data_IF_747385697889
#
_entry.id   IF_747385697889
#
_cell.length_a   1.000
_cell.length_b   1.000
_cell.length_c   1.000
_cell.angle_alpha   90.00
_cell.angle_beta   90.00
_cell.angle_gamma   90.00
#
_symmetry.space_group_name_H-M   'P 1'
#
loop_
_entity.id
_entity.type
_entity.pdbx_description
1 polymer ?
#
# COMPACT_ATOMS: atom_id res chain seq x y z
N UNK A 1 -40.76 -0.54 -33.74
CA UNK A 1 -39.44 -0.81 -33.67
C UNK A 1 -38.99 -0.43 -32.61
N UNK A 2 -38.88 -1.32 -31.42
CA UNK A 2 -39.12 -1.13 -30.07
C UNK A 2 -37.27 -0.70 -29.62
N UNK A 3 -37.06 0.02 -28.52
CA UNK A 3 -35.54 0.55 -28.07
C UNK A 3 -34.74 -0.98 -26.87
N UNK A 4 -34.12 -1.07 -28.01
CA UNK A 4 -33.09 -1.93 -27.28
C UNK A 4 -32.36 -1.60 -26.06
N UNK A 5 -32.86 -2.32 -24.69
CA UNK A 5 -32.39 -1.63 -23.14
C UNK A 5 -30.94 -0.99 -22.98
N UNK A 6 -31.30 -0.02 -22.33
CA UNK A 6 -29.74 0.53 -21.90
C UNK A 6 -28.74 -0.35 -20.78
N UNK A 7 -29.09 -1.55 -20.69
CA UNK A 7 -28.28 -2.52 -20.18
C UNK A 7 -27.26 -3.64 -20.86
N UNK A 8 -26.04 -3.53 -20.21
CA UNK A 8 -25.32 -4.25 -21.06
C UNK A 8 -25.95 -5.47 -20.02
N UNK A 9 -25.83 -6.78 -21.50
CA UNK A 9 -25.70 -8.00 -20.81
C UNK A 9 -24.32 -8.57 -20.37
N UNK A 10 -23.74 -8.67 -19.33
CA UNK A 10 -22.76 -9.25 -18.84
C UNK A 10 -22.72 -10.67 -18.91
N UNK A 11 -23.47 -11.30 -19.16
CA UNK A 11 -24.01 -12.90 -19.07
C UNK A 11 -22.98 -13.82 -20.20
N UNK A 12 -21.75 -14.25 -20.32
CA UNK A 12 -21.04 -15.08 -20.67
C UNK A 12 -19.86 -14.55 -20.70
N UNK A 13 -19.47 -13.24 -20.65
CA UNK A 13 -17.82 -12.71 -20.16
C UNK A 13 -16.96 -12.95 -19.43
N UNK A 14 -15.69 -13.29 -19.21
CA UNK A 14 -15.16 -13.73 -18.64
C UNK A 14 -14.88 -13.18 -17.37
N UNK A 15 -14.67 -13.79 -16.19
CA UNK A 15 -14.99 -13.22 -15.38
C UNK A 15 -13.30 -12.81 -14.49
N UNK A 16 -13.12 -11.71 -14.66
CA UNK A 16 -11.91 -10.99 -14.43
C UNK A 16 -12.17 -11.12 -13.07
N UNK A 17 -11.16 -11.29 -12.44
CA UNK A 17 -10.45 -11.68 -10.75
C UNK A 17 -9.38 -9.94 -10.83
N UNK A 18 -9.81 -9.32 -10.02
CA UNK A 18 -8.94 -7.77 -10.33
C UNK A 18 -7.72 -8.62 -8.83
N UNK A 19 -6.46 -8.45 -8.85
CA UNK A 19 -5.37 -9.00 -8.37
C UNK A 19 -5.05 -7.94 -7.15
N UNK A 20 -5.26 -8.71 -6.26
CA UNK A 20 -4.71 -7.67 -5.03
C UNK A 20 -3.85 -6.73 -5.57
N UNK A 21 -2.65 -6.64 -5.76
CA UNK A 21 -1.73 -6.13 -6.22
C UNK A 21 -2.28 -4.72 -7.08
N UNK A 22 -3.28 -5.10 -8.07
CA UNK A 22 -3.62 -4.24 -9.15
C UNK A 22 -4.87 -3.07 -8.33
N UNK A 23 -5.56 -3.77 -7.68
CA UNK A 23 -6.41 -3.17 -6.44
C UNK A 23 -5.46 -1.97 -5.47
N UNK A 24 -4.82 -2.50 -5.37
CA UNK A 24 -3.76 -1.69 -4.14
C UNK A 24 -3.38 -0.63 -5.16
N UNK A 25 -2.89 -0.93 -6.31
CA UNK A 25 -2.48 0.04 -7.52
C UNK A 25 -3.75 1.33 -7.43
N UNK A 26 -4.80 0.47 -8.19
CA UNK A 26 -5.76 1.53 -8.00
C UNK A 26 -6.35 2.50 -7.11
N UNK A 27 -6.09 1.71 -5.47
CA UNK A 27 -6.31 2.76 -4.59
C UNK A 27 -5.22 3.51 -4.48
N UNK A 28 -3.69 3.88 -4.93
CA UNK A 28 -2.46 4.47 -4.90
C UNK A 28 -2.85 5.45 -6.03
N UNK A 29 -3.02 5.30 -7.05
CA UNK A 29 -3.68 6.48 -8.04
C UNK A 29 -4.83 7.16 -7.75
N UNK A 30 -5.93 6.62 -6.46
CA UNK A 30 -7.32 7.30 -6.28
C UNK A 30 -6.74 8.51 -5.17
N UNK A 31 -5.69 7.73 -4.29
CA UNK A 31 -5.34 8.58 -3.55
C UNK A 31 -4.14 9.95 -3.95
N UNK A 32 -3.37 9.02 -5.28
CA UNK A 32 -2.54 10.62 -6.22
C UNK A 32 -3.70 11.44 -6.44
N UNK A 33 -4.40 11.19 -7.09
CA UNK A 33 -5.19 11.86 -7.74
C UNK A 33 -6.32 13.06 -6.75
N UNK A 34 -6.61 12.09 -5.67
CA UNK A 34 -7.06 13.03 -4.31
C UNK A 34 -6.17 14.41 -4.12
N UNK A 35 -4.80 13.87 -3.94
CA UNK A 35 -3.35 14.77 -3.35
C UNK A 35 -3.35 15.67 -4.57
N UNK A 36 -3.54 15.29 -5.63
CA UNK A 36 -3.39 16.54 -6.78
C UNK A 36 -4.73 17.20 -6.90
N UNK A 37 -5.84 16.86 -6.48
CA UNK A 37 -6.94 17.86 -6.44
C UNK A 37 -6.98 18.30 -5.16
N UNK A 38 -6.37 18.36 -3.75
CA UNK A 38 -6.44 18.90 -3.30
C UNK A 38 -5.45 19.79 -3.07
N UNK A 39 -3.70 19.37 -3.54
CA UNK A 39 -2.71 20.62 -4.08
C UNK A 39 -3.39 21.60 -5.10
N UNK A 40 -3.99 21.32 -5.75
CA UNK A 40 -4.47 22.10 -7.28
C UNK A 40 -5.20 22.77 -6.12
N UNK A 41 -6.37 22.76 -5.22
CA UNK A 41 -7.71 23.50 -4.91
C UNK A 41 -6.73 24.22 -3.44
N UNK A 42 -5.81 24.02 -2.69
CA UNK A 42 -5.27 24.28 -2.10
C UNK A 42 -4.55 25.71 -2.59
N UNK A 43 -3.70 25.13 -4.13
CA UNK A 43 -3.10 26.33 -4.74
C UNK A 43 -3.97 27.24 -5.55
N UNK A 44 -5.32 27.31 -5.41
CA UNK A 44 -6.33 28.60 -5.78
C UNK A 44 -7.02 29.52 -4.97
N UNK A 45 -6.71 28.72 -3.23
CA UNK A 45 -7.32 29.57 -2.18
C UNK A 45 -6.69 30.50 -1.58
N UNK A 46 -5.61 30.44 -2.27
CA UNK A 46 -4.00 31.79 -1.85
C UNK A 46 -3.96 33.29 -3.38
N UNK A 47 -4.71 32.63 -3.96
CA UNK A 47 -5.02 33.94 -5.40
C UNK A 47 -6.49 34.30 -5.39
N UNK A 48 -6.69 35.51 -4.64
CA UNK A 48 -7.67 36.42 -4.76
C UNK A 48 -7.13 37.19 -6.07
N UNK A 49 -7.84 37.63 -6.98
CA UNK A 49 -7.71 38.96 -7.99
C UNK A 49 -6.91 38.14 -9.23
N UNK A 50 -7.75 37.66 -10.60
CA UNK A 50 -7.85 37.71 -11.70
C UNK A 50 -8.58 37.21 -12.82
N UNK A 51 -9.13 37.89 -13.86
CA UNK A 51 -10.36 37.36 -14.22
C UNK A 51 -10.23 36.24 -15.31
N UNK A 52 -11.67 35.46 -15.26
CA UNK A 52 -12.25 34.54 -16.26
C UNK A 52 -11.56 34.73 -17.56
N UNK A 53 -12.02 33.65 -18.92
CA UNK A 53 -12.74 32.08 -18.96
C UNK A 53 -11.59 31.69 -20.58
N UNK A 54 -11.92 29.94 -20.44
CA UNK A 54 -12.81 29.47 -21.51
C UNK A 54 -11.59 28.42 -22.50
N UNK A 55 -12.31 27.18 -22.68
CA UNK A 55 -12.72 26.26 -23.56
C UNK A 55 -11.02 25.20 -23.45
N UNK A 56 -11.37 24.47 -24.37
CA UNK A 56 -12.15 23.71 -25.25
C UNK A 56 -12.03 22.28 -25.17
N UNK A 57 -12.56 21.24 -25.80
CA UNK A 57 -13.27 20.17 -26.41
C UNK A 57 -12.57 18.78 -26.71
N UNK A 58 -12.85 17.88 -27.05
CA UNK A 58 -12.46 17.16 -28.05
C UNK A 58 -11.67 15.51 -27.91
N UNK A 59 -11.61 14.90 -27.69
CA UNK A 59 -11.53 13.75 -29.20
C UNK A 59 -10.16 13.53 -29.33
N UNK A 60 -9.78 12.32 -29.16
CA UNK A 60 -9.43 11.09 -30.57
C UNK A 60 -8.80 9.77 -30.24
N UNK A 61 -9.21 8.96 -30.43
CA UNK A 61 -8.76 7.46 -30.31
C UNK A 61 -7.22 7.61 -31.59
N UNK A 62 -6.15 7.02 -30.94
CA UNK A 62 -5.75 6.26 -31.86
C UNK A 62 -4.80 4.91 -31.55
N UNK A 63 -4.46 3.83 -31.60
CA UNK A 63 -3.58 3.12 -30.84
C UNK A 63 -2.77 2.49 -31.87
N UNK A 64 -1.31 2.34 -31.77
CA UNK A 64 -0.21 1.61 -32.68
C UNK A 64 1.21 2.34 -32.32
N UNK A 65 2.42 1.17 -32.32
CA UNK A 65 3.62 1.22 -32.03
C UNK A 65 4.68 1.85 -30.83
N UNK A 66 5.16 1.60 -30.55
CA UNK A 66 6.26 0.34 -30.33
C UNK A 66 6.96 -0.47 -29.57
N UNK A 67 7.19 -1.52 -30.39
CA UNK A 67 8.62 -2.47 -30.03
C UNK A 67 9.96 -1.79 -29.41
N UNK A 68 10.31 -1.85 -28.56
CA UNK A 68 11.75 -1.42 -28.64
C UNK A 68 12.56 -2.63 -28.12
N UNK A 69 13.43 -3.28 -29.33
CA UNK A 69 14.42 -4.24 -29.03
C UNK A 69 15.33 -4.00 -28.84
N UNK A 70 16.13 -3.52 -27.66
CA UNK A 70 17.40 -3.55 -27.13
C UNK A 70 18.47 -4.18 -27.25
N UNK A 71 18.97 -4.13 -28.59
CA UNK A 71 20.63 -4.73 -28.66
C UNK A 71 21.57 -3.85 -27.95
N UNK A 72 22.03 -4.52 -26.59
CA UNK A 72 22.98 -4.01 -26.25
C UNK A 72 25.21 -4.37 -26.32
N UNK A 73 24.81 -4.06 -27.64
CA UNK A 73 26.24 -4.80 -28.07
C UNK A 73 27.56 -3.74 -27.22
N UNK A 74 28.43 -4.88 -26.81
CA UNK A 74 29.81 -5.18 -26.51
C UNK A 74 30.15 -3.72 -26.24
N UNK A 75 30.71 -3.42 -25.22
CA UNK A 75 32.15 -2.83 -24.66
C UNK A 75 33.62 -3.25 -23.88
N UNK A 76 34.45 -4.04 -25.29
CA UNK A 76 34.93 -4.72 -24.56
C UNK A 76 36.40 -4.01 -23.66
N UNK A 77 35.99 -4.47 -22.47
CA UNK A 77 37.02 -4.68 -21.09
C UNK A 77 38.33 -5.55 -21.90
N UNK A 78 39.61 -4.46 -22.39
CA UNK A 78 40.31 -5.00 -23.01
C UNK A 78 41.48 -3.84 -22.33
N UNK A 79 43.12 -4.39 -21.49
CA UNK A 79 44.39 -3.48 -21.69
C UNK A 79 44.02 -3.26 -20.02
N UNK A 80 44.83 -3.95 -19.09
CA UNK A 80 45.44 -2.99 -17.90
C UNK A 80 46.61 -4.60 -18.25
N UNK A 81 47.49 -4.40 -19.12
CA UNK A 81 49.35 -4.55 -19.27
C UNK A 81 49.30 -4.29 -21.18
N UNK A 82 49.22 -3.05 -21.32
CA UNK A 82 49.09 -3.40 -22.77
C UNK A 82 50.41 -2.21 -22.79
N UNK A 83 51.78 -2.39 -23.60
CA UNK A 83 52.78 -1.85 -23.89
C UNK A 83 51.70 -0.44 -24.53
N UNK A 84 52.12 0.31 -23.78
CA UNK A 84 51.58 2.21 -23.93
C UNK A 84 51.75 2.20 -25.63
N UNK A 85 50.41 2.53 -25.92
CA UNK A 85 49.97 2.76 -27.39
C UNK A 85 50.36 4.30 -27.87
N UNK A 86 51.33 4.58 -28.64
CA UNK A 86 51.73 5.85 -28.91
C UNK A 86 52.64 6.94 -27.75
N UNK A 87 52.35 8.53 -28.17
CA UNK A 87 53.23 9.50 -27.54
C UNK A 87 52.94 9.24 -25.58
N UNK A 88 51.99 8.86 -25.48
CA UNK A 88 51.60 9.08 -23.79
C UNK A 88 52.53 8.83 -22.58
N UNK A 89 53.73 7.90 -23.12
CA UNK A 89 55.15 8.15 -22.58
C UNK A 89 55.91 9.07 -22.89
N UNK A 90 55.76 9.47 -23.55
CA UNK A 90 56.83 10.55 -24.13
C UNK A 90 57.15 11.68 -23.18
N UNK A 91 55.65 12.37 -23.03
CA UNK A 91 55.45 14.04 -22.74
C UNK A 91 54.92 13.73 -21.35
N UNK A 92 56.08 13.77 -19.86
CA UNK A 92 55.16 14.35 -18.46
C UNK A 92 54.47 15.10 -18.52
N UNK A 93 52.79 14.70 -18.24
CA UNK A 93 51.87 14.96 -17.53
C UNK A 93 52.72 15.98 -16.57
N UNK A 94 53.26 16.38 -16.09
CA UNK A 94 53.08 17.80 -14.47
C UNK A 94 52.13 18.44 -14.29
N UNK A 95 50.41 17.88 -14.62
CA UNK A 95 49.39 18.76 -14.74
C UNK A 95 49.36 18.53 -13.04
N UNK A 96 49.00 19.35 -11.79
CA UNK A 96 48.82 19.18 -10.49
C UNK A 96 47.90 18.05 -10.10
N UNK A 97 46.77 18.84 -11.37
CA UNK A 97 45.32 18.67 -10.73
C UNK A 97 45.36 17.06 -10.82
N UNK A 98 45.98 16.17 -11.72
CA UNK A 98 46.25 14.80 -12.43
C UNK A 98 46.08 13.40 -11.51
N UNK A 99 45.23 13.38 -11.27
CA UNK A 99 45.23 12.40 -10.24
C UNK A 99 45.47 10.60 -10.66
N UNK A 100 46.79 10.66 -10.33
CA UNK A 100 47.64 9.72 -10.90
C UNK A 100 46.58 8.08 -10.41
N UNK A 101 45.90 7.32 -10.88
CA UNK A 101 45.14 6.42 -10.31
C UNK A 101 46.53 5.06 -10.14
N UNK A 102 46.98 4.94 -9.14
CA UNK A 102 47.55 3.77 -9.04
C UNK A 102 46.35 2.37 -8.30
N UNK A 103 47.08 1.19 -9.11
CA UNK A 103 46.20 -0.22 -8.80
C UNK A 103 46.90 -0.55 -7.66
N UNK A 104 45.69 -0.17 -6.11
CA UNK A 104 45.57 -0.92 -4.94
C UNK A 104 45.57 -2.31 -4.79
N UNK A 105 46.39 -3.12 -4.17
CA UNK A 105 46.14 -4.61 -4.10
C UNK A 105 44.69 -4.71 -2.69
N UNK A 106 43.88 -5.38 -3.82
CA UNK A 106 42.95 -6.37 -2.69
C UNK A 106 42.89 -6.36 -0.85
N UNK A 107 43.89 -7.03 -0.71
CA UNK A 107 43.96 -7.62 0.66
C UNK A 107 44.08 -6.13 1.30
N UNK A 108 44.82 -5.15 0.96
CA UNK A 108 44.90 -3.63 1.46
C UNK A 108 44.00 -2.53 1.48
N UNK A 109 42.98 -3.17 0.76
CA UNK A 109 41.85 -2.58 0.75
C UNK A 109 40.68 -2.72 1.44
N UNK A 110 40.60 -4.53 1.83
CA UNK A 110 39.54 -4.92 2.55
C UNK A 110 40.26 -5.28 4.45
N UNK A 111 41.76 -4.73 4.60
CA UNK A 111 42.49 -4.44 5.90
C UNK A 111 42.04 -2.98 5.98
N UNK A 112 41.57 -2.35 5.24
CA UNK A 112 41.49 -0.43 5.93
C UNK A 112 39.63 -0.57 5.82
N UNK A 113 39.13 -1.24 5.20
CA UNK A 113 37.37 -1.10 5.15
C UNK A 113 37.13 -2.07 6.81
N UNK A 114 38.31 -3.47 6.59
CA UNK A 114 37.81 -3.91 7.87
C UNK A 114 38.19 -2.93 9.31
N UNK A 115 38.99 -1.82 9.61
CA UNK A 115 39.66 -1.46 10.50
C UNK A 115 38.70 -0.17 10.65
N UNK A 116 38.40 0.21 9.37
CA UNK A 116 37.69 1.77 9.77
C UNK A 116 36.10 1.34 9.83
N UNK A 117 35.63 1.73 11.00
CA UNK A 117 34.51 2.24 11.55
C UNK A 117 33.49 1.68 10.65
N UNK A 118 32.41 1.01 11.19
CA UNK A 118 30.72 0.55 10.36
C UNK A 118 30.52 1.92 9.69
N UNK A 119 30.61 1.97 7.80
CA UNK A 119 29.93 3.40 7.28
C UNK A 119 28.98 4.09 8.36
N UNK A 120 29.23 5.11 8.47
CA UNK A 120 28.18 6.07 9.52
C UNK A 120 27.03 6.69 8.34
N UNK A 121 25.80 5.82 8.38
CA UNK A 121 24.72 5.85 7.39
C UNK A 121 24.66 7.72 7.27
N UNK A 122 24.54 8.20 5.72
CA UNK A 122 24.11 9.30 5.83
C UNK A 122 23.43 9.86 6.43
N UNK A 123 23.35 11.33 7.32
CA UNK A 123 22.17 11.78 7.95
C UNK A 123 20.76 11.46 7.55
N UNK A 124 20.44 11.74 6.30
CA UNK A 124 19.08 11.30 5.22
C UNK A 124 18.92 9.51 5.44
N UNK A 125 20.00 8.72 5.38
CA UNK A 125 19.81 7.22 5.49
C UNK A 125 19.67 7.20 6.95
N UNK A 126 19.71 7.34 7.95
CA UNK A 126 19.72 7.60 9.44
C UNK A 126 18.27 8.01 9.53
N UNK A 127 17.82 9.09 9.04
CA UNK A 127 16.54 9.85 9.32
C UNK A 127 15.44 8.55 8.89
N UNK A 128 15.83 8.36 7.55
CA UNK A 128 14.88 7.26 6.56
C UNK A 128 14.32 5.89 7.78
N UNK A 129 16.12 5.69 8.21
CA UNK A 129 15.37 4.15 8.76
C UNK A 129 14.56 4.33 10.07
N UNK A 130 15.55 5.28 10.78
CA UNK A 130 14.35 5.87 12.20
C UNK A 130 12.54 5.72 11.59
N UNK A 131 12.86 6.82 10.26
CA UNK A 131 10.85 6.75 10.28
C UNK A 131 10.28 5.45 9.77
N UNK A 132 10.95 4.76 9.22
CA UNK A 132 10.47 3.21 8.62
C UNK A 132 10.47 2.16 10.19
N UNK A 133 11.18 2.68 11.26
CA UNK A 133 11.38 1.87 12.12
C UNK A 133 10.30 2.88 13.07
N UNK A 134 10.43 3.87 13.18
CA UNK A 134 8.81 4.56 14.00
C UNK A 134 7.39 4.01 13.32
N UNK A 135 6.90 3.78 12.05
CA UNK A 135 6.08 3.43 11.04
C UNK A 135 5.90 1.91 11.40
N UNK A 136 7.09 1.29 11.45
CA UNK A 136 6.61 -0.50 12.05
C UNK A 136 6.09 -0.25 13.40
N UNK A 137 7.08 0.43 14.26
CA UNK A 137 6.32 0.68 16.17
C UNK A 137 4.54 0.63 15.74
N UNK A 138 4.51 2.17 15.33
CA UNK A 138 3.27 2.38 15.42
C UNK A 138 2.03 1.39 14.95
N UNK A 139 2.35 0.54 13.85
CA UNK A 139 2.17 -0.38 13.10
C UNK A 139 1.42 -1.69 13.89
N UNK A 140 2.95 -1.84 14.60
CA UNK A 140 3.03 -3.10 15.80
C UNK A 140 1.90 -2.90 16.98
N UNK A 141 2.21 -1.51 17.38
CA UNK A 141 1.31 -0.86 18.74
C UNK A 141 -0.42 -0.90 18.05
N UNK A 142 -0.86 -0.73 17.06
CA UNK A 142 -1.84 -0.31 16.16
C UNK A 142 -2.68 -1.97 16.25
N UNK A 143 -1.81 -2.90 15.72
CA UNK A 143 -2.13 -3.75 15.62
C UNK A 143 -2.30 -4.59 16.88
N UNK A 144 -1.49 -4.30 17.95
CA UNK A 144 -1.39 -4.56 19.08
C UNK A 144 -2.54 -3.97 19.69
N UNK A 145 -3.78 -3.66 19.36
CA UNK A 145 -4.69 -2.60 19.76
C UNK A 145 -4.48 -1.82 21.38
N UNK A 146 -3.03 -1.22 21.29
CA UNK A 146 -2.37 -0.06 22.25
C UNK A 146 -2.46 1.18 21.28
N UNK A 147 -2.78 1.74 20.54
CA UNK A 147 -2.79 2.75 20.18
C UNK A 147 -4.56 3.37 20.55
N UNK A 148 -4.93 4.61 20.90
CA UNK A 148 -6.14 5.32 21.15
C UNK A 148 -7.18 5.49 20.48
N UNK A 149 -6.90 5.09 18.84
CA UNK A 149 -8.01 4.48 17.67
C UNK A 149 -8.09 2.96 17.87
N UNK A 150 -7.27 2.01 18.04
CA UNK A 150 -7.40 0.57 18.07
C UNK A 150 -8.19 0.26 19.35
N UNK A 151 -7.82 0.97 20.78
CA UNK A 151 -8.42 0.94 21.97
C UNK A 151 -10.12 1.40 21.18
N UNK A 152 -10.13 2.09 20.86
CA UNK A 152 -11.63 3.05 20.58
C UNK A 152 -12.03 1.50 19.85
N UNK A 153 -11.60 1.27 18.80
CA UNK A 153 -12.35 -0.10 17.57
C UNK A 153 -12.66 -1.03 18.33
N UNK A 154 -11.68 -1.29 19.03
CA UNK A 154 -12.09 -2.37 20.59
C UNK A 154 -13.34 -2.22 20.90
N UNK A 155 -13.25 -1.49 21.89
CA UNK A 155 -14.05 -0.89 23.32
C UNK A 155 -15.37 -0.76 22.32
N UNK A 156 -15.41 -0.18 20.79
CA UNK A 156 -16.90 -0.04 20.51
C UNK A 156 -17.19 -1.89 19.92
N UNK A 157 -16.79 -2.71 19.74
CA UNK A 157 -16.72 -4.19 19.34
C UNK A 157 -17.25 -5.00 20.45
N UNK A 158 -16.77 -4.42 21.42
CA UNK A 158 -16.79 -5.05 22.99
C UNK A 158 -18.50 -4.46 22.93
N UNK A 159 -18.61 -3.46 23.13
CA UNK A 159 -20.23 -2.87 22.87
C UNK A 159 -21.00 -3.73 22.34
N UNK A 160 -20.81 -3.49 21.40
CA UNK A 160 -21.50 -4.64 19.83
C UNK A 160 -21.75 -6.18 20.74
N UNK A 161 -20.70 -6.92 20.96
CA UNK A 161 -20.53 -7.77 21.48
C UNK A 161 -21.40 -8.14 22.52
N UNK A 162 -21.40 -7.47 23.86
CA UNK A 162 -22.45 -7.34 24.84
C UNK A 162 -23.80 -7.21 24.78
N UNK A 163 -23.96 -6.03 23.53
CA UNK A 163 -25.82 -6.19 22.88
C UNK A 163 -26.41 -7.37 22.42
N UNK A 164 -25.37 -7.99 21.51
CA UNK A 164 -25.47 -9.15 21.18
C UNK A 164 -26.06 -10.80 22.44
N UNK A 165 -24.81 -10.90 22.95
CA UNK A 165 -25.33 -11.92 24.41
C UNK A 165 -26.12 -11.00 24.85
N UNK A 166 -26.20 -10.05 25.60
CA UNK A 166 -27.61 -9.71 26.24
C UNK A 166 -28.72 -9.98 25.94
N UNK A 167 -28.91 -9.32 24.51
CA UNK A 167 -29.97 -9.76 23.34
C UNK A 167 -30.11 -11.31 23.04
N UNK A 168 -29.45 -11.75 23.26
CA UNK A 168 -29.59 -13.59 22.67
C UNK A 168 -30.10 -14.34 24.61
N UNK A 169 -29.36 -13.61 25.21
CA UNK A 169 -29.73 -14.27 26.62
C UNK A 169 -31.42 -13.58 27.40
N UNK A 170 -31.54 -12.45 26.45
CA UNK A 170 -32.70 -11.93 26.69
C UNK A 170 -34.01 -12.96 26.08
N UNK A 171 -33.86 -13.04 24.61
CA UNK A 171 -34.07 -14.21 24.05
C UNK A 171 -34.74 -16.25 24.30
N UNK A 172 -33.28 -16.53 24.81
CA UNK A 172 -33.16 -17.21 25.78
C UNK A 172 -33.89 -17.52 27.29
N UNK A 173 -34.07 -16.14 27.80
CA UNK A 173 -34.93 -16.25 29.28
C UNK A 173 -36.27 -16.05 28.33
N UNK A 174 -36.80 -15.60 27.58
CA UNK A 174 -37.91 -15.35 27.09
C UNK A 174 -38.66 -16.67 26.33
N UNK A 175 -37.98 -17.80 25.53
CA UNK A 175 -38.32 -18.88 24.78
C UNK A 175 -38.76 -19.64 26.62
N UNK A 176 -37.76 -19.57 27.83
CA UNK A 176 -37.69 -20.52 28.92
C UNK A 176 -38.98 -20.18 29.62
N UNK A 177 -39.68 -18.96 29.55
CA UNK A 177 -40.87 -17.95 30.35
C UNK A 177 -42.06 -18.88 29.26
N UNK A 178 -41.78 -18.45 28.12
CA UNK A 178 -42.75 -18.84 27.25
C UNK A 178 -43.19 -20.73 27.13
N UNK A 179 -41.92 -21.63 27.42
CA UNK A 179 -41.99 -22.72 27.72
C UNK A 179 -42.74 -23.39 28.63
N UNK A 180 -41.81 -22.76 30.08
CA UNK A 180 -42.95 -22.58 31.16
C UNK A 180 -44.30 -22.69 31.26
N UNK A 181 -44.85 -20.97 30.98
CA UNK A 181 -46.06 -20.98 30.59
C UNK A 181 -47.34 -21.97 29.69
N UNK A 182 -46.30 -22.19 29.11
CA UNK A 182 -47.19 -23.29 27.67
C UNK A 182 -47.24 -25.06 28.58
N UNK A 183 -46.25 -25.13 28.98
CA UNK A 183 -45.85 -26.28 30.12
C UNK A 183 -47.10 -26.51 31.47
N UNK A 184 -47.20 -25.36 32.81
CA UNK A 184 -48.42 -25.14 32.90
C UNK A 184 -49.66 -24.86 32.56
N UNK A 185 -50.03 -24.27 31.35
CA UNK A 185 -51.04 -24.20 30.89
C UNK A 185 -51.39 -25.77 30.34
N UNK A 186 -50.12 -26.20 29.81
CA UNK A 186 -50.91 -27.88 29.27
C UNK A 186 -51.03 -28.64 30.50
N UNK A 187 -50.20 -28.70 31.58
CA UNK A 187 -50.49 -29.47 32.54
C UNK A 187 -52.06 -28.93 33.80
N UNK A 188 -52.17 -27.78 33.62
CA UNK A 188 -53.65 -27.18 34.19
C UNK A 188 -54.76 -27.62 33.45
N UNK A 189 -54.76 -27.83 31.74
CA UNK A 189 -55.44 -28.18 30.94
C UNK A 189 -55.69 -29.81 31.35
N UNK A 190 -54.39 -30.68 31.31
CA UNK A 190 -54.50 -31.90 31.82
C UNK A 190 -54.70 -32.04 32.49
N UNK A 191 -55.14 -31.75 33.87
CA UNK A 191 -55.51 -31.80 35.79
C UNK A 191 -57.32 -31.51 35.48
N UNK A 192 -57.42 -30.34 34.31
CA UNK A 192 -58.87 -30.23 34.35
C UNK A 192 -59.60 -31.04 33.26
N UNK A 193 -59.05 -32.23 32.71
CA UNK A 193 -59.57 -33.17 32.27
C UNK A 193 -59.83 -34.26 32.33
N UNK A 194 -59.21 -34.32 34.06
CA UNK A 194 -58.99 -35.70 34.47
C UNK A 194 -58.08 -36.46 34.49
N UNK A 195 -57.29 -36.37 33.20
CA UNK A 195 -56.11 -37.29 33.05
C UNK A 195 -55.45 -37.12 34.16
N UNK A 196 -55.46 -38.26 34.88
CA UNK A 196 -54.46 -38.08 35.84
C UNK A 196 -52.98 -39.34 35.08
N UNK A 197 -51.62 -38.42 35.10
CA UNK A 197 -50.61 -39.46 34.86
C UNK A 197 -50.56 -40.31 35.40
#
# INVERSE_FOLDING_TARGET
KMPRGKFVNHKGRNRHFTNPEELEEQRRQDEARKKWRQNKEHSDESSDEDEDPKASSATSKNPDASSDDSDSESDGDSENEGKAKGVENLIEVENPNRVQKKTKKLSKLNETLGESTKPELSRREREQIEKQRAYANYQKLHAAGKTDEARADLARLAIIKQQREDAAKRREDEKKQKELASQKKTELTQKALGKRS
#
